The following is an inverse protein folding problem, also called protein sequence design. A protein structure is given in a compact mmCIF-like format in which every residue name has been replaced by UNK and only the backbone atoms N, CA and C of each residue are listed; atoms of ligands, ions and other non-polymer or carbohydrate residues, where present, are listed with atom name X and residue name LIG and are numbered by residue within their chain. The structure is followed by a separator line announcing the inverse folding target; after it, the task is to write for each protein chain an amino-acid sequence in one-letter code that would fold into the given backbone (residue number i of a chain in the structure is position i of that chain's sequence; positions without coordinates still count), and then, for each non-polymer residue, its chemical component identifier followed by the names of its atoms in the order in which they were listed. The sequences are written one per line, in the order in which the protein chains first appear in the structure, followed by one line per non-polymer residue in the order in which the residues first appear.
data_IF_295552976360
#
_entry.id   IF_295552976360
#
_cell.length_a   1.000
_cell.length_b   1.000
_cell.length_c   1.000
_cell.angle_alpha   90.00
_cell.angle_beta   90.00
_cell.angle_gamma   90.00
#
_symmetry.space_group_name_H-M   'P 1'
#
loop_
_entity.id
_entity.type
_entity.pdbx_description
1 polymer ?
#
# COMPACT_ATOMS: atom_id res chain seq x y z
N UNK A 1 -2.78 18.33 19.02
CA UNK A 1 -2.37 17.22 19.05
C UNK A 1 -2.77 16.87 17.43
N UNK A 2 -1.52 17.14 16.40
CA UNK A 2 -1.97 16.67 15.00
C UNK A 2 -2.82 15.29 14.93
N UNK A 3 -4.41 15.21 14.36
CA UNK A 3 -4.89 14.41 13.73
C UNK A 3 -4.86 13.48 12.82
N UNK A 4 -3.12 12.47 13.06
CA UNK A 4 -3.24 11.50 12.22
C UNK A 4 -3.62 10.05 11.91
N UNK A 5 -3.57 9.67 10.57
CA UNK A 5 -4.66 8.57 10.68
C UNK A 5 -3.13 7.21 11.05
N UNK A 6 -1.56 7.71 10.46
CA UNK A 6 -0.55 7.03 11.58
C UNK A 6 -0.03 7.72 12.47
N UNK A 7 0.58 6.94 13.46
CA UNK A 7 1.55 7.62 14.48
C UNK A 7 2.88 7.64 13.88
N UNK A 8 3.34 6.89 12.91
CA UNK A 8 4.92 6.44 12.08
C UNK A 8 4.76 6.76 10.68
N UNK A 9 3.54 6.54 9.82
CA UNK A 9 3.46 7.16 8.91
C UNK A 9 3.79 8.37 8.39
N UNK A 10 3.55 9.31 8.00
CA UNK A 10 3.29 10.39 7.35
C UNK A 10 2.16 10.97 6.54
N UNK A 11 1.22 11.47 6.96
CA UNK A 11 -0.25 11.42 5.90
C UNK A 11 0.37 12.10 4.43
N UNK A 12 1.68 13.10 4.05
CA UNK A 12 2.64 12.84 2.63
C UNK A 12 2.88 11.94 1.88
N UNK A 13 3.24 10.54 3.16
CA UNK A 13 3.51 9.37 2.38
C UNK A 13 2.60 8.71 1.66
N UNK A 14 1.55 8.58 2.74
CA UNK A 14 -0.09 7.79 2.56
C UNK A 14 -0.33 8.62 0.86
N UNK A 15 -0.50 10.25 1.17
CA UNK A 15 -0.91 10.75 0.14
C UNK A 15 -0.13 10.54 -1.31
N UNK A 16 1.22 10.67 -1.16
CA UNK A 16 1.73 9.98 -2.32
C UNK A 16 1.69 8.61 -2.90
N UNK A 17 1.08 7.36 -1.56
CA UNK A 17 0.91 6.09 -2.41
C UNK A 17 -0.58 6.24 -2.86
N UNK A 18 -1.63 6.87 -2.29
CA UNK A 18 -3.08 7.55 -3.00
C UNK A 18 -3.05 7.76 -4.62
N UNK A 19 -2.12 9.10 -4.50
CA UNK A 19 -1.68 9.67 -5.60
C UNK A 19 -1.19 8.57 -6.58
N UNK A 20 -0.37 7.65 -6.28
CA UNK A 20 0.02 6.76 -7.03
C UNK A 20 -1.22 5.44 -7.81
N UNK A 21 -1.79 5.46 -6.69
CA UNK A 21 -3.03 4.07 -6.91
C UNK A 21 -4.00 4.73 -7.52
N UNK A 22 -4.64 5.76 -7.09
CA UNK A 22 -6.01 5.85 -7.99
C UNK A 22 -5.88 7.33 -8.31
N UNK A 23 -5.03 7.94 -8.12
CA UNK A 23 -5.23 9.45 -8.28
C UNK A 23 -6.18 10.30 -7.19
N UNK A 24 -6.77 9.70 -6.41
CA UNK A 24 -7.72 10.33 -4.94
C UNK A 24 -8.68 9.30 -5.16
N UNK A 25 -9.05 8.33 -6.73
CA UNK A 25 -10.57 7.95 -6.77
C UNK A 25 -10.92 7.09 -6.32
N UNK A 26 -11.87 7.28 -4.94
CA UNK A 26 -12.23 6.36 -4.27
C UNK A 26 -12.99 4.69 -4.79
N UNK A 27 -13.79 5.16 -6.28
CA UNK A 27 -14.46 4.37 -6.45
C UNK A 27 -13.14 3.24 -7.97
N UNK A 28 -12.16 3.81 -7.85
CA UNK A 28 -11.05 2.72 -8.56
C UNK A 28 -11.02 1.73 -8.60
N UNK A 29 -11.23 1.25 -10.07
CA UNK A 29 -11.48 -0.47 -10.63
C UNK A 29 -10.19 -0.83 -11.35
N UNK A 30 -9.24 -1.62 -11.01
CA UNK A 30 -8.00 -2.01 -11.92
C UNK A 30 -9.18 -3.42 -12.66
N UNK A 31 -9.11 -2.73 -14.61
CA UNK A 31 -9.36 -4.04 -15.29
C UNK A 31 -8.90 -5.13 -15.58
N UNK A 32 -7.36 -5.08 -14.48
CA UNK A 32 -6.44 -6.74 -14.84
C UNK A 32 -6.26 -7.12 -13.78
N UNK A 33 -7.00 -6.80 -12.40
CA UNK A 33 -7.06 -7.35 -10.69
C UNK A 33 -8.25 -6.96 -10.38
N UNK A 34 -7.94 -7.56 -9.01
CA UNK A 34 -9.01 -7.28 -7.94
C UNK A 34 -9.07 -5.82 -7.17
N UNK A 35 -7.92 -5.36 -7.55
CA UNK A 35 -7.26 -4.28 -6.73
C UNK A 35 -8.64 -2.90 -7.08
N UNK A 36 -9.24 -2.34 -5.78
CA UNK A 36 -9.93 -1.51 -5.45
C UNK A 36 -10.23 -0.55 -4.59
N UNK A 37 -10.42 0.68 -5.06
CA UNK A 37 -10.58 1.48 -4.33
C UNK A 37 -9.44 2.78 -4.05
N UNK A 38 -9.11 3.31 -3.37
CA UNK A 38 -8.66 4.94 -3.41
C UNK A 38 -7.28 4.04 -3.25
N UNK A 39 -6.41 3.11 -2.38
CA UNK A 39 -5.54 2.18 -2.16
C UNK A 39 -5.13 1.44 -2.86
N UNK A 40 -6.04 0.90 -3.73
CA UNK A 40 -6.10 -0.14 -4.97
C UNK A 40 -5.86 -1.55 -3.93
N UNK A 41 -6.18 -2.02 -3.00
CA UNK A 41 -6.09 -2.85 -2.44
C UNK A 41 -6.62 -4.55 -3.46
N UNK A 42 -5.68 -5.65 -3.34
CA UNK A 42 -6.51 -6.32 -4.12
C UNK A 42 -6.94 -7.21 -2.76
N UNK A 43 -8.33 -8.40 -3.06
CA UNK A 43 -9.06 -9.28 -2.42
C UNK A 43 -7.81 -9.81 -0.90
N UNK A 44 -6.87 -10.67 -1.19
CA UNK A 44 -6.18 -11.53 -0.16
C UNK A 44 -5.41 -10.28 0.46
N UNK A 45 -5.07 -9.09 0.06
CA UNK A 45 -4.47 -8.43 0.81
C UNK A 45 -5.24 -7.57 1.59
N UNK A 46 -6.16 -6.83 1.19
CA UNK A 46 -7.21 -6.01 1.98
C UNK A 46 -7.92 -7.29 3.33
N UNK A 47 -8.31 -8.36 2.86
CA UNK A 47 -8.78 -9.68 4.11
C UNK A 47 -7.57 -9.90 5.07
N UNK A 48 -6.42 -10.06 4.67
CA UNK A 48 -5.39 -9.97 5.92
C UNK A 48 -4.93 -8.92 6.35
N UNK A 49 -5.33 -7.41 5.57
CA UNK A 49 -5.03 -6.22 6.87
C UNK A 49 -6.35 -6.09 7.68
N UNK A 50 -7.50 -6.30 6.84
CA UNK A 50 -8.77 -6.04 8.34
C UNK A 50 -8.66 -7.37 9.09
N UNK A 51 -8.27 -8.33 8.90
CA UNK A 51 -8.56 -9.38 10.04
C UNK A 51 -7.59 -9.28 11.03
N UNK A 52 -6.44 -8.59 10.73
CA UNK A 52 -5.26 -7.78 11.59
C UNK A 52 -5.27 -6.98 12.46
N UNK A 53 -6.04 -6.08 11.75
CA UNK A 53 -6.44 -4.47 12.13
C UNK A 53 -7.85 -4.49 13.02
N UNK A 54 -9.17 -4.87 12.26
CA UNK A 54 -10.11 -4.57 12.12
C UNK A 54 -10.91 -6.28 12.46
N UNK A 55 -10.53 -6.78 13.31
CA UNK A 55 -11.34 -7.69 13.99
C UNK A 55 -12.84 -7.92 13.86
N UNK A 56 -12.91 -6.97 15.03
CA UNK A 56 -14.57 -6.17 15.15
C UNK A 56 -15.09 -6.31 13.16
N UNK A 57 -14.51 -5.62 12.21
CA UNK A 57 -14.88 -5.94 10.56
C UNK A 57 -15.60 -7.46 10.17
N UNK A 58 -14.20 -8.20 10.56
CA UNK A 58 -14.98 -9.51 10.16
C UNK A 58 -16.06 -10.60 10.80
N UNK A 59 -15.93 -9.87 12.47
CA UNK A 59 -16.58 -10.41 12.95
C UNK A 59 -18.52 -10.07 12.81
N UNK A 60 -18.62 -8.78 12.45
CA UNK A 60 -19.83 -8.22 12.12
C UNK A 60 -20.70 -8.01 10.80
N UNK A 61 -19.46 -9.00 9.63
CA UNK A 61 -20.06 -8.70 8.50
C UNK A 61 -19.91 -9.71 7.52
N UNK A 62 -20.51 -9.82 6.75
CA UNK A 62 -20.11 -10.86 5.45
C UNK A 62 -18.89 -10.77 5.22
N UNK A 63 -17.89 -11.49 4.37
CA UNK A 63 -16.36 -11.35 3.67
C UNK A 63 -16.76 -10.00 2.56
N UNK A 64 -18.08 -10.66 1.52
CA UNK A 64 -18.00 -9.54 0.53
C UNK A 64 -18.65 -8.51 0.68
N UNK A 65 -18.88 -7.87 2.13
CA UNK A 65 -19.13 -6.67 2.69
C UNK A 65 -18.00 -6.21 3.00
N UNK A 66 -16.71 -7.21 3.51
CA UNK A 66 -15.58 -6.57 4.20
C UNK A 66 -14.98 -6.02 2.62
N UNK A 67 -14.69 -6.78 1.88
CA UNK A 67 -14.56 -6.53 0.09
C UNK A 67 -15.01 -5.51 -0.11
N UNK A 68 -15.83 -5.08 -0.36
CA UNK A 68 -16.80 -3.42 -0.77
C UNK A 68 -16.31 -2.54 0.58
N UNK A 69 -15.88 -2.85 1.16
CA UNK A 69 -15.26 -1.25 1.84
C UNK A 69 -14.24 -0.71 1.81
N UNK A 70 -13.39 -1.22 0.90
CA UNK A 70 -12.59 -1.05 -0.28
C UNK A 70 -12.95 0.61 -0.89
N UNK A 71 -14.29 0.54 -1.06
CA UNK A 71 -14.67 1.22 -1.93
C UNK A 71 -15.04 2.74 -1.12
N UNK A 72 -15.19 2.59 0.28
CA UNK A 72 -15.49 3.94 1.39
C UNK A 72 -13.83 3.95 1.88
N UNK A 73 -13.42 5.74 1.52
CA UNK A 73 -12.36 5.90 1.73
C UNK A 73 -11.76 6.16 2.88
N UNK A 74 -12.57 6.55 3.69
CA UNK A 74 -11.95 6.39 5.12
C UNK A 74 -11.64 5.17 5.62
N UNK A 75 -12.52 3.60 5.01
CA UNK A 75 -11.62 2.72 5.95
C UNK A 75 -10.75 2.05 5.12
N UNK A 76 -10.73 2.38 3.52
CA UNK A 76 -9.12 2.05 2.91
C UNK A 76 -8.16 2.68 3.13
N UNK A 77 -8.10 4.21 3.69
CA UNK A 77 -6.91 5.22 4.06
C UNK A 77 -6.37 4.20 5.72
N UNK A 78 -7.63 3.91 6.38
CA UNK A 78 -7.14 3.34 7.49
C UNK A 78 -6.72 2.19 7.33
N UNK A 79 -6.83 1.34 6.71
CA UNK A 79 -6.39 -0.19 6.48
C UNK A 79 -5.36 0.35 5.41
N UNK A 80 -5.05 1.41 4.56
CA UNK A 80 -3.19 1.62 3.82
C UNK A 80 -2.76 1.77 4.77
N UNK A 81 -2.86 2.67 6.11
CA UNK A 81 -1.83 3.58 6.77
C UNK A 81 -1.11 2.02 7.75
N UNK A 82 -2.16 1.46 8.30
CA UNK A 82 -1.93 -0.27 9.15
C UNK A 82 -1.27 -1.23 7.97
N UNK A 83 -1.46 -0.74 7.19
CA UNK A 83 -0.45 -1.86 5.97
C UNK A 83 0.76 -1.06 5.82
N UNK A 84 0.96 0.39 6.21
CA UNK A 84 2.24 0.73 5.48
C UNK A 84 2.94 0.64 6.48
N UNK A 85 2.36 0.49 7.99
CA UNK A 85 2.79 0.64 9.83
C UNK A 85 3.49 -0.99 9.46
N UNK A 86 2.76 -2.06 8.96
CA UNK A 86 3.25 -3.39 8.92
C UNK A 86 4.52 -3.83 7.74
N UNK A 87 4.31 -2.37 6.49
CA UNK A 87 5.40 -2.86 6.33
C UNK A 87 6.83 -2.34 6.65
N UNK A 88 6.55 -1.09 6.75
CA UNK A 88 7.73 -0.27 7.87
C UNK A 88 8.24 -1.04 9.28
N UNK A 89 7.99 -1.82 9.57
CA UNK A 89 7.84 -2.71 10.58
C UNK A 89 8.71 -3.86 10.45
N UNK A 90 8.36 -4.52 9.43
CA UNK A 90 9.07 -5.46 8.75
C UNK A 90 10.27 -5.37 7.60
N UNK A 91 10.28 -4.12 7.47
CA UNK A 91 11.77 -3.39 6.82
C UNK A 91 12.96 -3.15 7.92
N UNK A 92 12.33 -2.64 8.79
CA UNK A 92 13.15 -2.01 9.93
C UNK A 92 13.48 -0.49 9.66
N UNK A 93 14.47 -0.39 10.65
CA UNK A 93 15.16 1.44 10.70
C UNK A 93 15.52 1.47 8.99
N UNK A 94 15.53 2.66 8.51
CA UNK A 94 16.23 2.91 7.48
C UNK A 94 15.75 2.86 6.21
N UNK A 95 14.54 2.53 6.45
CA UNK A 95 13.33 2.45 5.11
C UNK A 95 13.49 4.14 4.01
N UNK A 96 13.17 3.91 2.75
CA UNK A 96 12.49 4.99 2.48
C UNK A 96 11.19 5.08 2.33
N UNK A 97 10.78 6.34 1.70
CA UNK A 97 9.06 6.18 1.22
C UNK A 97 9.35 5.47 -0.17
N UNK A 98 10.34 5.16 -1.19
CA UNK A 98 10.68 4.43 -2.57
C UNK A 98 10.59 3.09 -2.23
N UNK A 99 11.48 2.74 -0.32
CA UNK A 99 11.06 1.25 -0.17
C UNK A 99 9.86 0.56 0.82
N UNK A 100 9.34 1.52 1.20
CA UNK A 100 7.46 1.59 1.21
C UNK A 100 6.46 0.68 0.08
N UNK A 101 6.74 1.93 -0.84
CA UNK A 101 6.03 1.49 -1.75
C UNK A 101 6.60 0.20 -2.72
N UNK A 102 7.48 0.00 -2.59
CA UNK A 102 8.52 -1.23 -3.12
C UNK A 102 7.42 -2.34 -2.57
N UNK A 103 7.92 -2.30 -1.26
CA UNK A 103 7.01 -3.30 -0.20
C UNK A 103 5.43 -3.54 -0.60
N UNK A 104 4.58 -2.09 -0.88
CA UNK A 104 3.61 -2.50 -1.20
C UNK A 104 3.04 -2.98 -2.65
N UNK A 105 4.44 -2.55 -3.79
CA UNK A 105 4.21 -3.29 -4.75
C UNK A 105 4.29 -4.39 -4.86
N UNK A 106 5.58 -5.50 -3.93
CA UNK A 106 5.88 -6.25 -4.54
C UNK A 106 5.79 -7.51 -3.13
N UNK A 107 4.87 -7.06 -2.01
CA UNK A 107 4.80 -7.41 -0.96
C UNK A 107 6.33 -7.38 -0.41
N UNK A 108 6.24 -7.65 1.38
CA UNK A 108 7.03 -7.02 1.93
C UNK A 108 8.40 -7.96 2.20
N UNK A 109 8.15 -9.16 2.15
CA UNK A 109 9.21 -10.03 2.14
C UNK A 109 10.13 -10.15 0.72
N UNK A 110 9.59 -9.77 -0.62
CA UNK A 110 10.35 -9.58 -1.64
C UNK A 110 11.23 -8.16 -1.17
N UNK A 111 10.22 -7.03 -1.40
CA UNK A 111 11.16 -5.94 -1.17
C UNK A 111 12.22 -5.95 0.11
N UNK A 112 12.06 -6.46 1.55
CA UNK A 112 12.99 -6.59 2.32
C UNK A 112 14.38 -7.82 1.77
N UNK A 113 14.01 -8.37 0.52
CA UNK A 113 14.93 -9.05 -0.10
C UNK A 113 16.33 -8.26 -0.54
N UNK A 114 15.13 -7.11 -1.73
CA UNK A 114 15.80 -6.34 -2.36
C UNK A 114 16.64 -5.51 -1.85
N UNK A 115 16.15 -4.96 -0.60
CA UNK A 115 16.97 -4.06 0.20
C UNK A 115 18.29 -4.58 0.69
N UNK A 116 18.37 -5.57 0.45
CA UNK A 116 19.62 -6.40 0.86
C UNK A 116 20.04 -6.68 0.21
N UNK A 117 19.71 -7.17 -1.41
CA UNK A 117 20.31 -7.68 -2.53
C UNK A 117 21.44 -5.95 -3.34
N UNK A 118 22.74 -7.17 -3.70
CA UNK A 118 23.20 -6.33 -4.76
C UNK A 118 22.38 -5.56 -6.24
N UNK A 119 22.66 -4.15 -6.31
CA UNK A 119 21.66 -3.91 -7.28
C UNK A 119 22.17 -3.70 -8.47
N UNK A 120 22.95 -4.76 -9.10
CA UNK A 120 23.09 -5.34 -10.39
C UNK A 120 22.51 -6.55 -10.19
N UNK A 121 21.62 -7.26 -9.59
CA UNK A 121 21.23 -8.66 -9.52
C UNK A 121 20.22 -8.77 -10.47
N UNK A 122 19.34 -9.50 -11.19
CA UNK A 122 18.73 -9.69 -11.74
C UNK A 122 16.72 -9.80 -10.65
N UNK A 123 16.36 -9.04 -10.97
CA UNK A 123 15.16 -9.41 -10.72
C UNK A 123 14.46 -10.65 -10.15
N UNK A 124 14.76 -11.32 -11.50
CA UNK A 124 14.24 -12.43 -11.65
C UNK A 124 14.43 -13.76 -10.34
N UNK A 125 15.72 -13.20 -9.52
CA UNK A 125 15.93 -13.99 -8.70
C UNK A 125 14.97 -13.85 -7.39
N UNK A 126 13.98 -13.27 -6.98
CA UNK A 126 13.63 -12.64 -5.90
C UNK A 126 12.06 -12.62 -6.48
N UNK A 127 11.92 -12.39 -7.73
CA UNK A 127 9.78 -12.65 -8.22
C UNK A 127 9.82 -13.70 -8.68
N UNK A 128 8.78 -14.24 -8.63
CA UNK A 128 8.26 -15.58 -9.59
C UNK A 128 8.13 -14.98 -10.64
N UNK A 129 8.23 -15.95 -11.84
CA UNK A 129 7.93 -15.85 -13.13
C UNK A 129 6.41 -15.28 -13.46
N UNK A 130 5.25 -15.54 -12.55
CA UNK A 130 4.40 -15.04 -12.56
C UNK A 130 3.90 -13.77 -12.46
N UNK A 131 4.53 -13.10 -11.43
CA UNK A 131 4.93 -11.55 -11.06
C UNK A 131 5.67 -11.27 -12.01
N UNK A 132 6.21 -11.18 -12.49
CA UNK A 132 7.58 -11.23 -13.67
C UNK A 132 6.61 -10.59 -15.14
N UNK A 133 5.31 -11.58 -15.33
CA UNK A 133 4.99 -11.64 -16.16
C UNK A 133 3.49 -10.68 -16.18
N UNK A 134 3.53 -10.63 -15.19
CA UNK A 134 1.69 -9.44 -14.72
C UNK A 134 2.53 -7.97 -14.87
N UNK A 135 3.94 -8.23 -14.33
CA UNK A 135 4.40 -6.93 -14.48
C UNK A 135 5.77 -6.55 -14.93
N UNK A 136 5.80 -6.85 -16.53
CA UNK A 136 6.52 -6.71 -17.33
C UNK A 136 7.52 -5.64 -17.41
N UNK A 137 6.39 -4.47 -17.72
CA UNK A 137 7.22 -2.93 -17.82
C UNK A 137 7.93 -2.65 -16.57
N UNK A 138 7.72 -3.64 -15.44
CA UNK A 138 8.81 -2.66 -14.61
C UNK A 138 9.43 -3.79 -14.04
N UNK A 139 9.31 -5.25 -14.50
CA UNK A 139 10.48 -6.18 -13.70
C UNK A 139 10.95 -7.33 -14.79
N UNK A 140 10.43 -7.16 -16.42
CA UNK A 140 11.18 -8.10 -16.90
C UNK A 140 13.10 -7.37 -17.35
N UNK A 141 13.92 -8.22 -17.26
CA UNK A 141 14.90 -7.45 -17.69
C UNK A 141 15.64 -6.42 -16.72
N UNK A 142 14.98 -6.54 -15.71
CA UNK A 142 15.44 -5.54 -14.67
C UNK A 142 16.21 -5.98 -13.68
N UNK A 143 16.95 -5.01 -13.33
CA UNK A 143 18.17 -5.20 -11.89
C UNK A 143 17.47 -5.11 -10.63
N UNK A 144 17.92 -5.24 -9.37
CA UNK A 144 17.15 -4.76 -8.03
C UNK A 144 17.33 -3.53 -8.17
N UNK A 145 18.43 -2.59 -8.31
CA UNK A 145 18.61 -1.49 -8.53
C UNK A 145 17.90 -0.63 -9.37
N UNK A 146 17.25 -0.97 -11.01
CA UNK A 146 16.18 0.05 -11.43
C UNK A 146 14.94 -0.50 -10.68
N UNK A 147 14.76 -1.33 -10.46
CA UNK A 147 13.39 -1.23 -9.78
C UNK A 147 13.01 -0.68 -8.32
N UNK A 148 14.36 -0.74 -7.14
CA UNK A 148 14.21 0.39 -6.37
C UNK A 148 14.03 1.70 -6.77
N UNK A 149 14.93 1.85 -7.67
CA UNK A 149 14.87 3.37 -8.70
C UNK A 149 13.41 3.89 -9.06
N UNK A 150 12.86 2.67 -9.68
CA UNK A 150 11.49 3.14 -10.71
C UNK A 150 10.54 3.25 -9.21
N UNK A 151 11.01 3.13 -7.74
CA UNK A 151 10.04 2.85 -6.83
C UNK A 151 9.83 4.52 -6.16
N UNK A 152 11.06 4.80 -6.00
CA UNK A 152 11.65 6.15 -5.51
C UNK A 152 10.99 7.32 -6.18
N UNK A 153 11.32 6.47 -7.93
CA UNK A 153 10.81 8.03 -8.47
C UNK A 153 9.23 8.43 -8.48
N UNK A 154 8.13 7.49 -8.41
CA UNK A 154 7.48 7.34 -8.43
C UNK A 154 6.80 7.99 -7.20
N UNK A 155 7.16 7.71 -5.95
CA UNK A 155 6.97 8.51 -4.61
C UNK A 155 7.57 9.57 -5.07
N UNK A 156 8.85 10.14 -5.64
CA UNK A 156 8.99 11.50 -5.78
C UNK A 156 8.17 12.27 -6.26
N UNK A 157 7.97 11.56 -7.68
CA UNK A 157 6.63 12.40 -8.59
C UNK A 157 5.25 12.56 -8.02
N UNK A 158 4.73 11.79 -7.19
CA UNK A 158 3.51 11.58 -6.22
C UNK A 158 3.32 12.67 -5.18
N UNK A 159 3.50 14.13 -5.75
CA UNK A 159 3.36 15.16 -4.67
C UNK A 159 2.77 15.86 -5.23
N UNK A 160 2.04 16.97 -4.23
CA UNK A 160 1.10 17.87 -4.59
C UNK A 160 -0.50 17.79 -4.13
N UNK A 161 -0.79 16.97 -3.58
CA UNK A 161 -2.22 16.44 -3.19
C UNK A 161 -1.88 15.86 -1.50
N UNK A 162 -3.32 17.04 -1.18
CA UNK A 162 -3.20 15.81 0.81
C UNK A 162 -4.64 15.31 0.69
N UNK A 163 -4.53 13.98 0.52
CA UNK A 163 -5.55 13.16 0.12
C UNK A 163 -6.29 12.97 1.77
N UNK A 164 -5.19 12.57 2.58
CA UNK A 164 -5.52 12.17 3.75
C UNK A 164 -6.42 13.55 4.49
N UNK A 165 -6.15 15.21 4.57
CA UNK A 165 -7.07 16.04 5.13
C UNK A 165 -8.50 15.63 3.59
N UNK A 166 -8.61 15.53 2.54
CA UNK A 166 -9.72 15.89 1.77
C UNK A 166 -10.94 14.21 2.17
N UNK A 167 -10.01 13.40 2.55
CA UNK A 167 -11.31 12.07 2.94
C UNK A 167 -10.85 11.45 4.27
N UNK A 168 -10.37 12.16 5.71
CA UNK A 168 -10.41 11.71 6.85
C UNK A 168 -10.60 12.87 7.70
N UNK A 169 -12.12 12.64 7.91
CA UNK A 169 -12.61 13.46 8.93
C UNK A 169 -12.21 12.32 10.22
N UNK A 170 -11.86 12.75 11.22
CA UNK A 170 -11.63 11.92 12.40
C UNK A 170 -12.60 11.45 13.05
N UNK A 171 -13.99 12.26 12.74
CA UNK A 171 -15.39 11.93 13.47
C UNK A 171 -15.94 10.63 13.50
N UNK A 172 -15.61 10.18 12.15
CA UNK A 172 -16.88 8.96 11.67
C UNK A 172 -16.10 7.53 12.07
N UNK A 173 -15.04 7.30 12.45
CA UNK A 173 -14.67 5.97 13.61
C UNK A 173 -14.18 6.50 15.42
N UNK A 174 -13.84 7.49 15.86
CA UNK A 174 -14.00 8.09 16.66
C UNK A 174 -14.51 7.31 18.09
N UNK A 175 -15.91 6.64 17.47
CA UNK A 175 -16.89 5.84 18.55
C UNK A 175 -16.26 4.26 18.56
N UNK A 176 -15.56 3.83 17.66
CA UNK A 176 -15.37 2.26 17.56
C UNK A 176 -13.85 1.60 18.05
N UNK A 177 -13.38 2.29 19.16
CA UNK A 177 -12.37 1.89 20.28
C UNK A 177 -12.77 1.47 21.96
N UNK A 178 -12.85 0.15 21.08
CA UNK A 178 -13.03 -1.21 22.49
C UNK A 178 -11.81 -2.22 22.18
#
# INVERSE_FOLDING_TARGET
MGHRVSRIISDETLSRIIQIESAGNPQADARTSTATGIGQFVDPTWLAVVCQHRPDWMGNRSQSEVLAMRLDPVASIEMLARHTEDNARALGPGYTDGDLYLAHFSGVDVARKLLLAPANDPVSRYYSPEAIAANRNILEGKTVGQVRTWAARKMQNASGHDWISEFWPPERYAGEVH
#
